data_IF_870511090902
#
_entry.id   IF_870511090902
#
_cell.length_a   1.000
_cell.length_b   1.000
_cell.length_c   1.000
_cell.angle_alpha   90.00
_cell.angle_beta   90.00
_cell.angle_gamma   90.00
#
_symmetry.space_group_name_H-M   'P 1'
#
loop_
_entity.id
_entity.type
_entity.pdbx_description
1 polymer ?
#
# COMPACT_ATOMS: atom_id res chain seq x y z
N UNK A 1 24.28 19.25 -29.55
CA UNK A 1 23.21 19.94 -28.59
C UNK A 1 23.10 19.64 -27.87
N UNK A 2 23.74 21.66 -26.92
CA UNK A 2 24.08 21.28 -25.29
C UNK A 2 23.00 21.57 -24.40
N UNK A 3 23.15 20.54 -23.22
CA UNK A 3 22.39 20.09 -22.67
C UNK A 3 22.56 21.67 -21.97
N UNK A 4 21.38 22.65 -21.86
CA UNK A 4 21.18 23.68 -21.04
C UNK A 4 21.28 23.27 -19.78
N UNK A 5 22.05 23.39 -18.80
CA UNK A 5 22.10 23.23 -17.42
C UNK A 5 21.02 24.43 -16.66
N UNK A 6 19.83 23.53 -16.61
CA UNK A 6 18.60 24.53 -16.19
C UNK A 6 19.21 24.94 -15.05
N UNK A 7 19.37 26.18 -14.57
CA UNK A 7 19.57 26.72 -13.20
C UNK A 7 18.44 26.41 -11.90
N UNK A 8 18.23 25.70 -10.48
CA UNK A 8 17.78 25.29 -9.78
C UNK A 8 16.80 27.00 -9.42
N UNK A 9 15.66 26.65 -9.16
CA UNK A 9 14.15 27.79 -9.06
C UNK A 9 14.23 27.95 -7.76
N UNK A 10 14.82 26.58 -7.08
CA UNK A 10 14.58 26.13 -5.60
C UNK A 10 15.51 26.00 -4.75
N UNK A 11 15.83 25.61 -3.71
CA UNK A 11 16.40 25.21 -2.02
C UNK A 11 16.19 23.96 -2.53
N UNK A 12 17.48 23.33 -2.85
CA UNK A 12 17.40 21.68 -3.27
C UNK A 12 17.71 20.87 -1.85
N UNK A 13 18.72 21.62 -0.94
CA UNK A 13 18.86 21.01 0.35
C UNK A 13 17.68 21.22 1.25
N UNK A 14 17.00 22.03 1.19
CA UNK A 14 15.59 22.12 2.02
C UNK A 14 14.34 21.38 1.78
N UNK A 15 14.56 21.23 0.26
CA UNK A 15 13.75 19.69 -0.14
C UNK A 15 13.99 18.46 0.33
N UNK A 16 15.75 18.55 -0.06
CA UNK A 16 15.49 16.81 0.17
C UNK A 16 15.63 16.79 1.87
N UNK A 17 16.28 17.25 3.06
CA UNK A 17 15.68 17.47 4.24
C UNK A 17 14.65 17.31 4.51
N UNK A 18 13.66 18.29 4.19
CA UNK A 18 12.21 17.95 4.05
C UNK A 18 11.99 17.07 4.03
N UNK A 19 12.48 15.99 3.23
CA UNK A 19 11.74 14.51 2.62
C UNK A 19 12.67 13.79 3.52
N UNK A 20 14.08 13.90 4.36
CA UNK A 20 14.00 12.87 5.14
C UNK A 20 13.52 12.92 6.34
N UNK A 21 12.91 14.25 7.16
CA UNK A 21 12.17 14.18 7.98
C UNK A 21 10.94 13.23 7.82
N UNK A 22 10.18 13.56 6.85
CA UNK A 22 8.95 12.73 6.28
C UNK A 22 9.17 11.05 6.17
N UNK A 23 10.22 10.98 5.67
CA UNK A 23 10.50 9.14 5.59
C UNK A 23 10.64 8.70 6.39
N UNK A 24 10.94 9.65 7.96
CA UNK A 24 11.75 9.16 9.35
C UNK A 24 10.59 8.75 9.95
N UNK A 25 9.66 10.00 9.92
CA UNK A 25 7.89 10.06 10.32
C UNK A 25 6.98 8.92 9.54
N UNK A 26 6.95 8.51 8.14
CA UNK A 26 6.71 7.42 7.58
C UNK A 26 7.33 6.22 8.20
N UNK A 27 8.33 5.72 8.18
CA UNK A 27 9.06 4.66 8.85
C UNK A 27 8.84 4.21 10.16
N UNK A 28 8.61 5.42 11.36
CA UNK A 28 8.19 4.97 12.47
C UNK A 28 6.47 4.68 12.57
N UNK A 29 5.89 5.56 11.67
CA UNK A 29 4.15 4.93 12.14
C UNK A 29 4.25 4.18 11.54
N UNK A 30 4.68 3.77 9.78
CA UNK A 30 4.10 2.78 8.86
C UNK A 30 4.98 1.33 9.59
N UNK A 31 6.11 1.14 10.15
CA UNK A 31 6.42 -0.05 10.82
C UNK A 31 5.29 -0.26 11.81
N UNK A 32 5.46 0.39 13.14
CA UNK A 32 4.85 0.47 14.00
C UNK A 32 3.06 -0.48 14.02
N UNK A 33 2.28 0.78 12.72
CA UNK A 33 1.22 0.35 12.80
C UNK A 33 0.70 -0.73 11.94
N UNK A 34 1.70 -1.50 11.05
CA UNK A 34 1.99 -2.35 10.01
C UNK A 34 1.95 -3.52 10.98
N UNK A 35 2.95 -3.56 12.16
CA UNK A 35 3.00 -4.57 12.99
C UNK A 35 2.56 -4.65 13.65
N UNK A 36 1.40 -4.09 14.24
CA UNK A 36 0.41 -4.18 14.84
C UNK A 36 -0.82 -4.70 13.95
N UNK A 37 -1.04 -4.74 13.03
CA UNK A 37 -1.86 -5.06 12.20
C UNK A 37 -1.48 -6.85 11.96
N UNK A 38 -0.61 -6.81 11.60
CA UNK A 38 -0.12 -8.48 11.13
C UNK A 38 -0.56 -9.42 12.86
N UNK A 39 0.35 -8.15 14.28
CA UNK A 39 0.27 -9.38 15.36
C UNK A 39 -1.10 -9.17 15.76
N UNK A 40 -2.32 -8.47 15.03
CA UNK A 40 -3.77 -9.02 15.50
C UNK A 40 -4.57 -9.57 14.73
N UNK A 41 -3.83 -10.11 13.52
CA UNK A 41 -4.13 -10.83 12.41
C UNK A 41 -3.61 -12.28 13.00
N UNK A 42 -2.73 -12.16 13.72
CA UNK A 42 -2.15 -13.52 13.61
C UNK A 42 -2.45 -14.20 14.94
N UNK A 43 -2.72 -13.24 16.27
CA UNK A 43 -3.73 -13.41 17.21
C UNK A 43 -4.94 -14.23 16.98
N UNK A 44 -5.45 -13.29 16.64
CA UNK A 44 -7.23 -13.78 16.43
C UNK A 44 -7.25 -14.99 14.69
N UNK A 45 -6.19 -15.20 14.56
CA UNK A 45 -6.65 -17.03 13.36
C UNK A 45 -6.07 -17.74 14.81
N UNK A 46 -5.18 -17.65 16.06
CA UNK A 46 -5.31 -18.31 16.61
C UNK A 46 -6.99 -19.09 17.69
N UNK A 47 -7.39 -17.80 17.79
CA UNK A 47 -8.66 -17.60 18.74
C UNK A 47 -9.63 -18.46 18.11
N UNK A 48 -9.58 -18.97 16.67
CA UNK A 48 -10.96 -19.12 16.30
C UNK A 48 -12.10 -18.60 15.74
N UNK A 49 -11.57 -17.34 15.88
CA UNK A 49 -12.93 -16.32 15.43
C UNK A 49 -13.19 -16.01 14.16
N UNK A 50 -14.85 -16.18 14.31
CA UNK A 50 -15.50 -16.23 12.50
C UNK A 50 -14.57 -14.68 11.84
N UNK A 51 -14.42 -14.78 11.02
CA UNK A 51 -13.61 -13.39 10.53
C UNK A 51 -14.56 -13.53 9.09
N UNK A 52 -14.01 -12.46 8.73
CA UNK A 52 -14.37 -10.73 7.33
C UNK A 52 -13.46 -11.88 6.61
N UNK A 53 -13.49 -12.59 5.19
CA UNK A 53 -12.90 -13.01 4.17
C UNK A 53 -11.77 -12.02 4.09
N UNK A 54 -11.83 -10.71 3.66
CA UNK A 54 -11.23 -9.40 3.93
C UNK A 54 -9.74 -9.53 4.89
N UNK A 55 -9.62 -9.85 5.64
CA UNK A 55 -8.51 -9.82 6.91
C UNK A 55 -7.22 -10.44 6.04
N UNK A 56 -7.15 -11.73 5.66
CA UNK A 56 -6.16 -11.71 4.82
C UNK A 56 -5.41 -10.63 3.64
N UNK A 57 -6.14 -10.24 2.69
CA UNK A 57 -5.66 -9.52 2.06
C UNK A 57 -4.93 -8.20 2.43
N UNK A 58 -5.91 -7.78 3.75
CA UNK A 58 -5.16 -6.62 4.84
C UNK A 58 -3.98 -7.17 5.23
N UNK A 59 -3.75 -8.18 5.85
CA UNK A 59 -2.60 -8.53 5.97
C UNK A 59 -1.30 -8.99 5.27
N UNK A 60 -2.08 -9.11 3.94
CA UNK A 60 -0.89 -9.24 2.46
C UNK A 60 -0.67 -7.58 2.34
N UNK A 61 -1.75 -6.79 2.17
CA UNK A 61 -1.14 -5.54 2.21
C UNK A 61 -0.15 -4.60 3.57
N UNK A 62 -0.43 -5.36 4.63
CA UNK A 62 0.61 -5.14 6.13
C UNK A 62 1.58 -5.49 5.50
N UNK A 63 2.37 -6.54 5.00
CA UNK A 63 2.98 -7.26 4.67
C UNK A 63 3.86 -6.38 3.75
N UNK A 64 3.50 -6.24 2.64
CA UNK A 64 3.80 -5.11 1.58
C UNK A 64 4.45 -3.94 2.33
N UNK A 65 3.26 -3.08 3.19
CA UNK A 65 3.99 -1.88 3.41
C UNK A 65 5.17 -1.93 4.53
N UNK A 66 5.37 -3.37 5.64
CA UNK A 66 6.34 -3.45 6.33
C UNK A 66 7.62 -3.71 5.52
N UNK A 67 7.59 -4.20 4.49
CA UNK A 67 8.72 -4.61 3.61
C UNK A 67 9.55 -3.11 2.87
N UNK A 68 8.31 -2.27 2.13
CA UNK A 68 9.15 -1.05 1.80
C UNK A 68 9.23 0.26 2.90
N UNK A 69 8.63 0.30 3.95
CA UNK A 69 8.75 0.54 5.87
C UNK A 69 10.41 0.60 5.83
N UNK A 70 10.66 -1.05 5.90
CA UNK A 70 12.31 -1.09 6.11
C UNK A 70 13.53 -0.81 5.04
N UNK A 71 12.84 -0.72 3.76
CA UNK A 71 13.73 0.50 2.88
C UNK A 71 14.28 1.69 3.49
N UNK A 72 13.47 2.70 3.95
CA UNK A 72 13.03 3.95 4.61
C UNK A 72 14.14 4.39 4.79
N UNK A 73 15.33 4.22 5.66
CA UNK A 73 16.47 4.61 6.36
C UNK A 73 17.34 4.51 5.81
N UNK A 74 17.39 3.09 4.84
CA UNK A 74 18.34 3.30 3.42
C UNK A 74 18.35 4.57 2.28
N UNK A 75 17.28 5.07 1.84
CA UNK A 75 16.74 6.02 1.48
C UNK A 75 16.56 7.42 2.17
N UNK A 76 16.66 7.65 3.16
CA UNK A 76 17.04 8.49 3.98
C UNK A 76 17.89 9.10 4.11
N UNK A 77 19.12 8.02 4.43
CA UNK A 77 20.61 8.28 4.23
C UNK A 77 21.20 8.68 3.20
N UNK A 78 20.99 7.95 1.94
CA UNK A 78 20.90 8.41 0.63
C UNK A 78 20.53 10.29 0.27
N UNK A 79 19.44 10.50 0.61
CA UNK A 79 18.55 11.88 0.54
C UNK A 79 19.68 12.74 1.45
N UNK A 80 19.67 12.74 2.68
CA UNK A 80 20.52 13.55 3.54
C UNK A 80 22.35 13.81 3.01
N UNK A 81 23.28 12.71 2.26
CA UNK A 81 23.77 12.78 1.71
C UNK A 81 23.90 13.08 0.22
N UNK A 82 22.67 13.86 -0.07
CA UNK A 82 22.57 14.50 -1.68
C UNK A 82 22.63 13.38 -2.82
N UNK A 83 21.98 11.98 -2.42
CA UNK A 83 21.77 11.06 -3.17
C UNK A 83 22.78 10.14 -3.62
N UNK A 84 23.71 10.41 -2.26
CA UNK A 84 25.08 9.38 -2.56
C UNK A 84 24.55 8.26 -2.18
N UNK A 85 25.26 7.53 -2.84
CA UNK A 85 24.50 5.87 -2.50
C UNK A 85 25.62 4.75 -2.38
N UNK A 86 25.65 4.99 -0.87
CA UNK A 86 27.32 3.58 -0.80
C UNK A 86 26.91 2.18 -0.42
N UNK A 87 25.63 1.85 -0.45
CA UNK A 87 24.88 0.58 -0.37
C UNK A 87 25.12 -0.43 -1.43
N UNK A 88 25.82 -0.38 -2.68
CA UNK A 88 26.07 -1.31 -3.56
C UNK A 88 24.74 -1.61 -4.56
N UNK A 89 25.09 -2.06 -5.44
CA UNK A 89 24.10 -2.42 -6.77
C UNK A 89 23.19 -3.44 -5.76
N UNK A 90 23.32 -4.55 -5.14
CA UNK A 90 22.06 -5.43 -4.20
C UNK A 90 21.03 -4.70 -4.00
N UNK A 91 21.73 -3.38 -2.85
CA UNK A 91 20.77 -2.62 -1.90
C UNK A 91 20.11 -2.00 -3.24
N UNK A 92 20.78 -0.96 -4.00
CA UNK A 92 19.80 0.15 -5.30
C UNK A 92 18.63 -0.87 -5.10
N UNK A 93 18.69 -2.05 -6.36
CA UNK A 93 18.28 -2.90 -7.10
C UNK A 93 16.85 -3.40 -5.96
N UNK A 94 17.11 -3.85 -4.70
CA UNK A 94 15.96 -4.21 -3.73
C UNK A 94 15.10 -3.60 -3.32
N UNK A 95 16.03 -2.25 -2.98
CA UNK A 95 14.86 -1.31 -2.27
C UNK A 95 13.77 -0.14 -3.71
N UNK A 96 14.10 -0.43 -4.67
CA UNK A 96 13.30 0.31 -5.70
C UNK A 96 12.70 -1.24 -5.97
N UNK A 97 12.90 -2.53 -6.03
CA UNK A 97 11.97 -3.52 -6.23
C UNK A 97 10.88 -3.62 -4.88
N UNK A 98 11.49 -3.01 -3.78
CA UNK A 98 10.18 -3.82 -2.78
C UNK A 98 9.04 -2.00 -2.81
N UNK A 99 9.80 -1.17 -3.51
CA UNK A 99 8.92 0.12 -3.64
C UNK A 99 7.81 -0.04 -4.70
N UNK A 100 7.86 -1.05 -5.97
CA UNK A 100 7.54 -0.90 -6.92
C UNK A 100 6.36 -2.21 -6.38
N UNK A 101 7.03 -3.12 -5.87
CA UNK A 101 6.33 -4.01 -5.22
C UNK A 101 4.87 -4.04 -4.17
N UNK A 102 5.38 -3.05 -3.67
CA UNK A 102 4.19 -2.20 -2.72
C UNK A 102 2.99 -1.59 -3.60
N UNK A 103 3.78 -1.13 -4.62
CA UNK A 103 2.64 -0.36 -5.52
C UNK A 103 1.65 -1.41 -6.07
N UNK A 104 1.96 -2.46 -7.00
CA UNK A 104 1.61 -3.13 -7.58
C UNK A 104 0.55 -4.45 -6.46
N UNK A 105 1.14 -4.64 -5.64
CA UNK A 105 0.83 -5.51 -4.40
C UNK A 105 -0.41 -5.05 -3.86
N UNK A 106 -0.36 -3.69 -3.25
CA UNK A 106 -1.37 -2.72 -3.22
C UNK A 106 -2.49 -3.00 -4.38
N UNK A 107 -2.20 -2.02 -5.41
CA UNK A 107 -3.53 -2.09 -6.16
C UNK A 107 -4.07 -3.60 -6.77
N UNK A 108 -3.12 -4.14 -6.86
CA UNK A 108 -3.55 -5.90 -7.08
C UNK A 108 -4.48 -6.23 -6.19
N UNK A 109 -3.69 -6.66 -4.56
CA UNK A 109 -5.01 -7.08 -3.61
C UNK A 109 -6.40 -6.05 -3.75
N UNK A 110 -6.12 -4.65 -3.62
CA UNK A 110 -7.49 -4.04 -3.61
C UNK A 110 -8.64 -4.76 -4.66
N UNK A 111 -7.60 -5.03 -5.90
CA UNK A 111 -8.99 -5.32 -7.01
C UNK A 111 -9.04 -6.96 -6.89
N UNK A 112 -8.63 -7.60 -6.25
CA UNK A 112 -8.67 -9.15 -5.56
C UNK A 112 -10.29 -8.77 -4.86
N UNK A 113 -9.77 -7.84 -3.90
CA UNK A 113 -11.01 -7.70 -2.50
C UNK A 113 -12.04 -7.43 -3.09
N UNK A 114 -12.17 -6.41 -3.93
CA UNK A 114 -13.32 -5.73 -4.65
C UNK A 114 -14.37 -7.22 -5.36
N UNK A 115 -13.14 -7.87 -5.85
CA UNK A 115 -13.87 -9.07 -6.78
C UNK A 115 -14.29 -10.68 -5.68
N UNK A 116 -13.90 -9.96 -4.66
CA UNK A 116 -14.24 -11.42 -3.76
C UNK A 116 -15.50 -11.36 -3.12
N UNK A 117 -15.48 -9.63 -2.38
CA UNK A 117 -16.58 -9.25 -2.42
C UNK A 117 -17.70 -9.55 -2.50
N UNK A 118 -17.69 -8.93 -3.94
CA UNK A 118 -18.75 -8.97 -5.00
C UNK A 118 -19.35 -10.70 -5.17
N UNK A 119 -18.17 -11.21 -5.28
CA UNK A 119 -18.61 -13.03 -5.14
C UNK A 119 -19.23 -13.40 -4.31
N UNK A 120 -18.55 -13.31 -2.91
CA UNK A 120 -19.16 -13.68 -1.40
C UNK A 120 -20.63 -13.15 -1.41
N UNK A 121 -20.92 -12.24 -1.85
CA UNK A 121 -22.22 -11.72 -1.66
C UNK A 121 -23.48 -12.30 -2.56
N UNK A 122 -22.89 -12.62 -3.55
CA UNK A 122 -23.33 -12.72 -5.05
C UNK A 122 -23.75 -14.42 -4.72
N UNK A 123 -23.10 -15.07 -4.12
CA UNK A 123 -23.08 -16.86 -4.46
C UNK A 123 -23.53 -17.04 -2.86
N UNK A 124 -24.93 -18.10 -3.06
CA UNK A 124 -25.22 -18.62 -2.04
C UNK A 124 -24.11 -19.74 -0.95
N UNK A 125 -24.13 -19.85 0.15
CA UNK A 125 -23.34 -19.77 1.50
C UNK A 125 -23.54 -21.45 1.56
N UNK A 126 -22.79 -22.22 0.81
CA UNK A 126 -22.61 -23.92 1.12
C UNK A 126 -21.91 -24.60 1.97
N UNK A 127 -22.28 -24.91 2.96
CA UNK A 127 -20.61 -25.05 4.08
C UNK A 127 -19.55 -26.15 3.28
N UNK A 128 -19.56 -27.04 2.36
CA UNK A 128 -18.41 -27.39 1.31
C UNK A 128 -17.42 -26.66 0.50
N UNK A 129 -18.12 -25.66 0.39
CA UNK A 129 -17.57 -24.45 -0.24
C UNK A 129 -16.39 -23.39 0.16
N UNK A 130 -16.63 -23.65 1.54
CA UNK A 130 -15.58 -23.33 2.63
C UNK A 130 -13.89 -22.78 2.89
N UNK A 131 -14.09 -24.61 2.47
CA UNK A 131 -12.52 -24.80 2.42
C UNK A 131 -11.90 -24.79 1.15
N UNK A 132 -12.41 -24.86 -0.03
CA UNK A 132 -12.31 -24.48 -1.44
C UNK A 132 -12.39 -23.40 -1.51
N UNK A 133 -12.80 -22.47 -0.88
CA UNK A 133 -12.76 -21.12 -0.85
C UNK A 133 -11.78 -20.45 -0.38
N UNK A 134 -11.16 -20.73 0.98
CA UNK A 134 -9.96 -20.23 1.84
C UNK A 134 -8.46 -20.80 1.14
N UNK A 135 -8.42 -22.12 -0.14
CA UNK A 135 -7.48 -22.12 -0.98
C UNK A 135 -7.06 -21.53 -1.90
N UNK A 136 -8.63 -21.39 -2.81
CA UNK A 136 -8.47 -19.60 -3.84
C UNK A 136 -8.01 -18.76 -3.53
N UNK A 137 -8.53 -18.22 -2.57
CA UNK A 137 -7.75 -17.00 -2.25
C UNK A 137 -6.38 -16.75 -2.01
N UNK A 138 -5.86 -18.10 -1.07
CA UNK A 138 -4.23 -18.54 -0.60
C UNK A 138 -3.70 -18.56 -1.98
N UNK A 139 -3.71 -19.18 -3.28
CA UNK A 139 -3.54 -19.06 -4.31
C UNK A 139 -3.76 -17.79 -5.36
N UNK A 140 -4.52 -17.06 -4.91
CA UNK A 140 -4.51 -15.76 -5.43
C UNK A 140 -3.36 -15.05 -5.16
N UNK A 141 -3.61 -14.90 -3.45
CA UNK A 141 -2.33 -14.05 -3.03
C UNK A 141 -1.16 -14.43 -2.97
N UNK A 142 -0.67 -15.91 -3.72
CA UNK A 142 0.34 -16.03 -4.48
C UNK A 142 0.66 -15.45 -5.67
N UNK A 143 -0.68 -15.69 -6.51
CA UNK A 143 -0.47 -15.11 -7.94
C UNK A 143 -0.26 -13.66 -7.91
N UNK A 144 -1.01 -13.29 -6.66
CA UNK A 144 -0.95 -11.30 -6.82
C UNK A 144 0.66 -10.77 -6.38
N UNK A 145 1.49 -11.92 -5.58
CA UNK A 145 2.91 -11.50 -4.95
C UNK A 145 3.72 -11.41 -6.24
N UNK A 146 2.97 -12.54 -7.44
CA UNK A 146 4.37 -13.06 -8.40
C UNK A 146 4.14 -11.78 -9.30
N UNK A 147 2.98 -11.91 -9.56
CA UNK A 147 2.39 -11.03 -10.83
C UNK A 147 2.77 -9.47 -10.15
N UNK A 148 2.74 -8.77 -8.75
CA UNK A 148 3.72 -7.84 -8.56
C UNK A 148 5.06 -7.42 -8.56
N UNK A 149 5.68 -8.71 -8.59
CA UNK A 149 7.21 -8.69 -8.70
C UNK A 149 7.59 -8.81 -10.69
N UNK A 150 6.47 -9.50 -10.90
CA UNK A 150 6.82 -9.56 -12.75
C UNK A 150 6.79 -8.07 -13.37
N UNK A 151 5.31 -7.33 -12.69
CA UNK A 151 5.35 -6.02 -12.65
C UNK A 151 6.24 -4.98 -12.10
N UNK A 152 7.27 -5.03 -11.44
CA UNK A 152 8.17 -4.51 -11.02
C UNK A 152 9.46 -4.79 -11.43
N UNK A 153 9.70 -5.57 -12.69
CA UNK A 153 10.99 -5.65 -13.27
C UNK A 153 11.37 -4.83 -14.30
N UNK A 154 10.54 -4.16 -15.26
CA UNK A 154 10.88 -3.00 -15.95
C UNK A 154 11.82 -2.37 -15.47
N UNK A 155 11.34 -1.43 -14.04
CA UNK A 155 11.50 -0.54 -13.46
C UNK A 155 13.07 -0.87 -12.78
N UNK A 156 13.49 -2.52 -11.53
CA UNK A 156 14.36 -2.47 -11.22
C UNK A 156 15.91 -3.20 -12.01
N UNK A 157 15.06 -3.72 -13.22
CA UNK A 157 16.11 -4.51 -14.28
C UNK A 157 17.23 -3.24 -14.90
N UNK A 158 17.14 -2.07 -14.81
CA UNK A 158 17.71 -1.10 -15.27
C UNK A 158 18.97 -0.28 -14.57
N UNK A 159 18.54 -0.91 -13.60
CA UNK A 159 18.58 -0.01 -11.72
C UNK A 159 20.28 -0.44 -12.12
N UNK A 160 21.06 0.08 -11.66
CA UNK A 160 22.83 0.44 -11.31
C UNK A 160 23.39 1.68 -10.85
N UNK A 161 24.58 1.01 -9.84
CA UNK A 161 25.03 2.05 -9.15
C UNK A 161 26.27 2.51 -10.01
N UNK A 162 26.28 3.75 -10.49
CA UNK A 162 27.26 4.91 -11.25
C UNK A 162 27.92 5.88 -10.49
N UNK A 163 29.45 5.92 -10.41
CA UNK A 163 29.86 7.09 -10.19
C UNK A 163 29.43 8.15 -11.16
N UNK A 164 29.39 9.54 -10.34
CA UNK A 164 28.71 10.58 -11.14
C UNK A 164 29.54 11.35 -11.59
N UNK A 165 29.90 11.97 -12.77
CA UNK A 165 30.33 12.49 -13.96
C UNK A 165 31.53 13.20 -13.13
N UNK A 166 30.66 13.78 -11.77
CA UNK A 166 32.06 15.01 -11.01
C UNK A 166 31.63 15.14 -9.89
N UNK A 167 33.12 14.01 -9.13
CA UNK A 167 33.61 13.48 -8.04
C UNK A 167 33.63 12.04 -7.84
N UNK A 168 33.44 11.46 -6.60
CA UNK A 168 33.94 10.25 -6.12
C UNK A 168 32.10 9.76 -5.70
N UNK A 169 31.22 10.16 -5.99
CA UNK A 169 29.89 10.39 -5.53
C UNK A 169 29.42 9.10 -6.39
N UNK A 170 28.73 7.84 -5.56
CA UNK A 170 27.94 6.81 -5.92
C UNK A 170 26.59 7.61 -6.35
N UNK A 171 26.20 6.83 -7.32
CA UNK A 171 24.25 6.82 -7.64
C UNK A 171 23.56 5.55 -7.84
N UNK A 172 22.87 5.54 -7.25
CA UNK A 172 21.41 4.15 -7.69
C UNK A 172 20.87 5.28 -8.39
N UNK A 173 20.73 4.35 -9.69
CA UNK A 173 19.71 5.36 -10.89
C UNK A 173 19.89 3.94 -12.10
N UNK A 174 18.43 4.55 -13.01
CA UNK A 174 18.38 3.30 -13.70
C UNK A 174 19.77 4.20 -15.32
N UNK A 175 20.06 3.19 -15.71
CA UNK A 175 21.07 2.71 -17.28
C UNK A 175 20.44 2.14 -18.10
N UNK A 176 20.03 3.60 -18.92
CA UNK A 176 19.00 2.24 -20.59
C UNK A 176 20.28 2.47 -21.24
N UNK A 177 19.75 1.44 -22.23
CA UNK A 177 20.78 1.64 -23.62
C UNK A 177 20.85 2.30 -24.35
N UNK A 178 22.20 2.53 -24.95
CA UNK A 178 22.81 3.63 -25.64
C UNK A 178 21.86 4.13 -26.50
N UNK A 179 21.63 3.19 -27.64
CA UNK A 179 20.55 2.97 -28.33
C UNK A 179 19.39 4.06 -28.61
N UNK A 180 18.78 4.40 -27.79
CA UNK A 180 17.17 4.55 -27.38
C UNK A 180 17.11 5.27 -25.93
N UNK A 181 17.71 5.76 -25.18
CA UNK A 181 17.64 5.68 -23.58
C UNK A 181 16.56 6.34 -23.41
N UNK A 182 15.73 7.47 -23.68
CA UNK A 182 14.64 7.84 -24.00
C UNK A 182 13.21 7.14 -23.99
N UNK A 183 13.93 6.49 -25.16
CA UNK A 183 12.59 5.27 -25.29
C UNK A 183 12.34 4.34 -23.94
N UNK A 184 13.58 4.11 -23.93
CA UNK A 184 13.31 2.44 -22.87
C UNK A 184 12.86 3.64 -21.45
N UNK A 185 13.39 4.55 -21.30
CA UNK A 185 12.39 5.14 -19.94
C UNK A 185 11.23 5.69 -20.09
N UNK A 186 10.70 5.83 -20.91
CA UNK A 186 9.52 6.41 -21.36
C UNK A 186 8.28 4.48 -21.47
N UNK A 187 9.23 3.89 -22.22
CA UNK A 187 8.38 2.70 -22.02
C UNK A 187 8.39 1.80 -20.75
N UNK A 188 9.26 2.25 -19.73
CA UNK A 188 9.02 2.04 -18.09
C UNK A 188 8.14 2.67 -17.72
N UNK A 189 8.48 3.91 -17.88
CA UNK A 189 7.57 4.64 -17.06
C UNK A 189 5.94 4.52 -17.77
N UNK A 190 5.89 4.41 -18.77
CA UNK A 190 4.43 3.93 -19.36
C UNK A 190 3.86 2.37 -18.88
N UNK A 191 4.83 1.60 -18.96
CA UNK A 191 4.51 0.12 -18.22
C UNK A 191 4.35 0.45 -16.90
N UNK A 192 4.64 1.03 -16.06
CA UNK A 192 4.32 1.57 -14.84
C UNK A 192 2.90 1.71 -14.38
N UNK A 193 2.87 3.17 -15.15
CA UNK A 193 1.41 3.29 -15.02
C UNK A 193 0.22 2.47 -15.69
N UNK A 194 0.36 1.92 -16.61
CA UNK A 194 -0.48 1.13 -17.40
C UNK A 194 -0.88 -0.32 -16.15
N UNK A 195 -0.02 -0.87 -15.59
CA UNK A 195 -0.33 -1.85 -14.75
C UNK A 195 -0.07 -1.96 -13.37
N UNK A 196 0.13 -0.64 -13.04
CA UNK A 196 -0.27 0.50 -11.39
C UNK A 196 -1.55 0.91 -11.64
N UNK A 197 -1.78 1.44 -12.75
CA UNK A 197 -2.95 2.58 -12.58
C UNK A 197 -4.15 2.38 -13.34
N UNK A 198 -3.58 2.13 -14.62
CA UNK A 198 -4.93 2.26 -16.28
C UNK A 198 -5.43 0.63 -16.11
N UNK A 199 -5.34 -0.40 -16.08
CA UNK A 199 -5.58 -1.70 -16.17
C UNK A 199 -6.60 -2.12 -14.43
N UNK A 200 -5.45 -1.46 -13.65
CA UNK A 200 -6.56 -2.56 -12.08
C UNK A 200 -7.59 -1.80 -11.86
N UNK A 201 -7.48 -0.14 -11.73
CA UNK A 201 -8.53 1.11 -12.06
C UNK A 201 -9.99 0.47 -12.27
N UNK A 202 -10.32 0.13 -13.98
CA UNK A 202 -11.82 -0.08 -14.36
C UNK A 202 -11.87 -1.71 -13.73
N UNK A 203 -10.83 -2.18 -13.31
CA UNK A 203 -11.41 -3.84 -12.24
C UNK A 203 -12.37 -3.40 -10.90
N UNK A 204 -11.42 -2.63 -10.36
CA UNK A 204 -12.28 -1.75 -9.18
C UNK A 204 -13.25 -1.52 -9.13
N UNK A 205 -13.76 -0.34 -10.05
CA UNK A 205 -14.73 0.23 -10.18
C UNK A 205 -15.99 -0.63 -10.79
N UNK A 206 -15.67 -1.23 -11.73
CA UNK A 206 -16.75 -2.20 -12.15
C UNK A 206 -17.34 -3.60 -10.91
N UNK A 207 -16.11 -3.81 -10.51
CA UNK A 207 -16.73 -4.94 -9.26
C UNK A 207 -17.26 -4.12 -7.95
N UNK A 208 -16.97 -2.56 -7.49
CA UNK A 208 -17.56 -1.53 -7.09
C UNK A 208 -19.12 -1.29 -6.89
N UNK A 209 -19.25 -1.06 -8.58
CA UNK A 209 -20.32 -0.66 -9.28
C UNK A 209 -21.31 -1.94 -8.80
N UNK A 210 -21.27 -3.24 -9.15
CA UNK A 210 -21.63 -4.48 -9.14
C UNK A 210 -22.07 -4.35 -7.72
N UNK A 211 -21.00 -4.41 -6.70
CA UNK A 211 -21.21 -4.21 -5.47
C UNK A 211 -22.27 -3.89 -4.62
N UNK A 212 -22.34 -2.45 -5.44
CA UNK A 212 -23.18 -1.54 -4.74
C UNK A 212 -24.66 -1.97 -5.07
N UNK A 213 -24.63 -2.39 -6.68
CA UNK A 213 -26.00 -2.53 -7.06
C UNK A 213 -26.51 -4.01 -6.60
N UNK A 214 -25.95 -4.59 -6.22
CA UNK A 214 -26.25 -6.01 -5.59
C UNK A 214 -27.18 -5.71 -4.04
N UNK A 215 -26.77 -4.81 -3.99
CA UNK A 215 -27.10 -4.22 -2.50
C UNK A 215 -28.86 -3.68 -2.30
N UNK A 216 -28.91 -3.11 -3.86
CA UNK A 216 -30.05 -2.24 -4.20
C UNK A 216 -31.48 -2.88 -4.32
N UNK A 217 -31.09 -4.74 -4.59
CA UNK A 217 -32.20 -5.01 -5.26
C UNK A 217 -32.15 -6.47 -4.21
N UNK A 218 -31.91 -6.45 -2.71
CA UNK A 218 -32.23 -7.09 -1.62
C UNK A 218 -32.94 -6.63 -0.57
N UNK A 219 -33.45 -5.53 -0.59
CA UNK A 219 -34.19 -4.59 0.67
C UNK A 219 -35.52 -4.79 1.58
N UNK A 220 -36.02 -6.49 0.88
CA UNK A 220 -37.25 -6.82 1.16
C UNK A 220 -37.02 -8.15 2.49
N UNK A 221 -35.99 -8.76 2.70
CA UNK A 221 -36.00 -9.97 3.79
C UNK A 221 -34.45 -9.60 4.73
N UNK A 222 -33.59 -9.19 4.69
CA UNK A 222 -31.97 -9.63 4.82
C UNK A 222 -32.39 -9.11 6.59
N UNK A 223 -32.21 -9.59 7.52
CA UNK A 223 -32.02 -9.07 8.95
C UNK A 223 -30.90 -7.71 9.11
N UNK A 224 -31.57 -6.64 9.70
CA UNK A 224 -30.46 -5.75 10.02
C UNK A 224 -29.22 -5.93 10.35
N UNK A 225 -28.63 -7.18 11.07
CA UNK A 225 -27.01 -7.26 11.30
C UNK A 225 -26.26 -7.83 9.32
N UNK A 226 -26.96 -8.32 8.58
CA UNK A 226 -26.47 -8.68 7.59
C UNK A 226 -26.35 -7.44 6.75
N UNK A 227 -27.41 -6.45 6.71
CA UNK A 227 -27.44 -5.69 6.06
C UNK A 227 -26.20 -4.48 6.35
N UNK A 228 -25.78 -4.17 7.83
CA UNK A 228 -25.06 -3.54 8.76
C UNK A 228 -23.71 -4.33 8.13
N UNK A 229 -23.53 -5.31 8.19
CA UNK A 229 -22.03 -5.75 7.39
C UNK A 229 -21.78 -5.71 6.16
N UNK A 230 -22.70 -5.54 5.53
CA UNK A 230 -22.63 -5.30 4.10
C UNK A 230 -21.88 -4.12 3.64
N UNK A 231 -22.67 -2.87 4.77
CA UNK A 231 -22.33 -1.45 4.12
C UNK A 231 -21.24 -1.17 4.77
N UNK A 232 -20.64 -1.82 6.07
CA UNK A 232 -19.61 -1.64 6.36
C UNK A 232 -18.29 -2.07 5.19
N UNK A 233 -18.25 -2.88 5.04
CA UNK A 233 -17.51 -3.73 3.61
C UNK A 233 -17.38 -2.98 2.63
N UNK A 234 -18.14 -2.56 2.13
CA UNK A 234 -18.40 -1.47 1.11
C UNK A 234 -17.79 0.04 1.60
N UNK A 235 -17.88 0.42 2.72
CA UNK A 235 -17.40 1.66 3.17
C UNK A 235 -15.60 1.35 3.55
N UNK A 236 -14.72 0.26 3.53
CA UNK A 236 -13.83 -0.27 4.02
C UNK A 236 -13.20 -0.09 2.53
N UNK A 237 -13.91 -0.86 1.14
CA UNK A 237 -13.45 -0.70 0.03
C UNK A 237 -13.23 0.37 -0.75
N UNK A 238 -14.33 1.52 -0.74
CA UNK A 238 -14.06 2.50 -0.80
C UNK A 238 -13.20 3.62 -0.12
N UNK A 239 -12.77 2.94 1.09
CA UNK A 239 -12.05 4.25 1.51
C UNK A 239 -10.81 3.59 1.48
N UNK A 240 -9.71 2.38 0.87
CA UNK A 240 -9.05 1.92 0.35
C UNK A 240 -8.51 2.63 -0.85
N UNK A 241 -9.83 2.55 -2.04
CA UNK A 241 -9.93 3.10 -3.19
C UNK A 241 -9.55 4.63 -3.13
N UNK A 242 -10.58 5.02 -2.29
CA UNK A 242 -9.92 6.75 -2.14
C UNK A 242 -8.25 6.70 -1.38
N UNK A 243 -8.09 6.42 -0.45
CA UNK A 243 -6.29 6.26 -0.38
C UNK A 243 -5.34 6.15 -1.27
N UNK A 244 -5.85 4.83 -1.88
CA UNK A 244 -4.69 4.79 -2.89
C UNK A 244 -5.14 5.50 -4.13
N UNK A 245 -6.03 6.07 -4.08
CA UNK A 245 -5.95 7.25 -5.50
C UNK A 245 -5.41 8.77 -5.25
N UNK A 246 -5.42 9.38 -3.83
CA UNK A 246 -4.98 10.01 -3.30
C UNK A 246 -3.38 10.62 -2.83
N UNK A 247 -2.87 9.03 -2.43
CA UNK A 247 -1.38 8.73 -2.39
C UNK A 247 -0.50 8.40 -3.97
N UNK A 248 -1.16 7.40 -4.30
CA UNK A 248 -0.36 7.00 -5.92
C UNK A 248 -1.06 8.17 -7.10
N UNK A 249 -2.18 8.51 -7.16
CA UNK A 249 -3.11 9.24 -8.64
C UNK A 249 -1.67 10.36 -9.22
N UNK A 250 -1.42 11.19 -7.94
CA UNK A 250 -0.41 12.13 -8.39
C UNK A 250 0.86 11.88 -8.73
N UNK A 251 1.51 10.93 -8.31
CA UNK A 251 3.19 9.93 -8.88
C UNK A 251 2.69 9.57 -10.14
N UNK A 252 1.38 8.92 -10.40
CA UNK A 252 1.62 7.93 -11.84
C UNK A 252 0.86 9.66 -13.01
N UNK A 253 0.41 10.95 -12.09
CA UNK A 253 0.06 12.02 -12.78
C UNK A 253 1.53 12.66 -13.40
N UNK A 254 2.39 12.69 -12.43
CA UNK A 254 3.75 13.61 -13.02
C UNK A 254 4.52 12.85 -13.60
N UNK A 255 4.36 11.20 -13.48
CA UNK A 255 4.94 9.93 -14.33
C UNK A 255 4.75 10.67 -15.38
N UNK A 256 3.27 10.75 -15.74
CA UNK A 256 2.83 10.63 -17.07
C UNK A 256 3.11 12.04 -17.83
N UNK A 257 3.09 13.03 -17.07
CA UNK A 257 4.14 14.57 -17.56
C UNK A 257 5.15 14.28 -17.91
N UNK A 258 5.94 13.92 -17.07
CA UNK A 258 7.30 13.39 -17.72
C UNK A 258 7.52 12.52 -19.08
N UNK A 259 6.51 11.55 -18.94
CA UNK A 259 6.94 10.91 -20.20
C UNK A 259 6.36 11.33 -21.53
N UNK A 260 5.47 12.28 -21.44
CA UNK A 260 4.61 13.24 -22.86
C UNK A 260 5.81 14.33 -22.57
N UNK A 261 6.56 14.62 -21.82
CA UNK A 261 7.51 15.69 -22.27
C UNK A 261 8.87 15.06 -22.75
N UNK A 262 9.21 13.70 -22.26
CA UNK A 262 10.48 13.21 -23.14
C UNK A 262 9.78 12.88 -24.27
N UNK A 263 8.73 12.75 -24.74
CA UNK A 263 8.28 12.09 -26.23
C UNK A 263 8.23 13.55 -26.78
N UNK A 264 8.44 14.66 -26.48
CA UNK A 264 8.27 15.90 -27.06
C UNK A 264 6.66 16.88 -27.36
N UNK A 265 5.42 15.74 -26.45
CA UNK A 265 3.97 16.29 -27.24
C UNK A 265 3.85 17.19 -25.76
N UNK A 266 4.88 17.63 -24.88
CA UNK A 266 4.83 18.69 -24.06
C UNK A 266 6.31 19.62 -24.01
N UNK A 267 6.24 20.38 -24.18
CA UNK A 267 7.45 21.31 -23.86
C UNK A 267 8.39 21.47 -23.37
N UNK A 268 9.68 20.73 -23.36
CA UNK A 268 10.59 20.64 -22.03
C UNK A 268 11.10 22.03 -21.54
N UNK A 269 10.86 22.68 -20.77
CA UNK A 269 11.25 24.13 -20.29
C UNK A 269 12.12 23.96 -19.02
N UNK A 270 13.14 24.75 -18.50
CA UNK A 270 13.38 24.42 -17.68
C UNK A 270 12.48 24.72 -16.39
N UNK A 271 11.56 25.71 -16.48
CA UNK A 271 10.49 25.62 -15.50
C UNK A 271 10.01 24.17 -15.06
N UNK A 272 9.60 23.61 -16.26
CA UNK A 272 8.76 22.18 -16.47
C UNK A 272 9.91 21.43 -15.53
N UNK A 273 10.99 21.63 -15.83
CA UNK A 273 12.26 20.69 -15.37
C UNK A 273 12.24 20.51 -14.29
N UNK A 274 12.33 21.94 -13.45
CA UNK A 274 12.85 21.73 -12.06
C UNK A 274 11.44 21.59 -11.38
N UNK A 275 9.81 21.75 -11.81
CA UNK A 275 8.81 21.60 -11.13
C UNK A 275 8.63 19.92 -11.41
N UNK A 276 8.40 19.00 -12.41
CA UNK A 276 9.05 17.86 -12.21
C UNK A 276 9.62 17.03 -10.93
N UNK A 277 10.97 17.70 -10.88
CA UNK A 277 12.01 17.22 -10.13
C UNK A 277 11.36 17.15 -9.00
N UNK A 278 10.72 18.46 -8.06
CA UNK A 278 10.16 18.57 -7.30
C UNK A 278 8.64 17.94 -6.99
N UNK A 279 7.97 17.70 -7.79
CA UNK A 279 6.67 17.02 -8.11
C UNK A 279 7.08 15.46 -7.82
N UNK A 280 8.01 14.99 -8.17
CA UNK A 280 8.06 13.48 -7.75
C UNK A 280 8.87 12.92 -6.74
N UNK A 281 9.37 14.37 -6.07
CA UNK A 281 9.97 13.61 -4.79
C UNK A 281 8.48 13.99 -3.89
N UNK A 282 7.95 14.66 -4.18
CA UNK A 282 6.73 15.11 -2.87
C UNK A 282 5.91 14.23 -3.65
N UNK A 283 5.67 14.04 -4.39
CA UNK A 283 4.71 12.70 -5.12
C UNK A 283 5.01 11.15 -4.47
N UNK A 284 6.19 11.05 -4.30
CA UNK A 284 6.72 10.11 -4.02
C UNK A 284 7.13 9.64 -2.69
N UNK A 285 6.84 10.42 -1.78
CA UNK A 285 6.48 10.90 -0.46
C UNK A 285 4.68 10.90 -0.56
N UNK A 286 4.38 11.31 -1.09
CA UNK A 286 2.75 11.03 -0.97
C UNK A 286 2.33 9.78 -0.95
N UNK A 287 3.03 8.77 -1.93
CA UNK A 287 2.74 7.71 -2.17
C UNK A 287 2.78 6.78 -1.07
N UNK A 288 3.88 7.05 -0.20
CA UNK A 288 4.51 5.92 0.82
C UNK A 288 4.04 6.37 2.37
N UNK A 289 2.94 7.35 2.02
CA UNK A 289 2.08 7.94 3.48
C UNK A 289 0.89 6.79 2.99
N UNK A 290 0.73 5.93 2.24
CA UNK A 290 0.01 5.02 1.78
C UNK A 290 -0.06 4.16 2.92
N UNK A 291 0.97 3.56 3.31
CA UNK A 291 1.83 2.77 4.47
C UNK A 291 1.40 3.05 5.93
N UNK A 292 0.99 4.25 6.09
CA UNK A 292 0.77 4.65 7.42
C UNK A 292 -0.94 4.92 7.17
N UNK A 293 -1.76 5.01 6.20
CA UNK A 293 -2.99 5.28 6.01
C UNK A 293 -3.69 3.94 6.06
N UNK A 294 -2.80 2.95 5.28
CA UNK A 294 -3.77 1.68 5.66
C UNK A 294 -4.09 1.13 7.10
N UNK A 295 -3.22 1.07 7.98
CA UNK A 295 -3.69 0.37 9.46
C UNK A 295 -4.78 1.63 9.97
N UNK A 296 -4.32 2.77 9.80
CA UNK A 296 -5.51 3.86 10.65
C UNK A 296 -7.10 3.51 9.54
N UNK A 297 -7.31 3.34 8.27
CA UNK A 297 -8.48 2.79 8.05
C UNK A 297 -8.96 1.69 8.36
N UNK A 298 -8.25 0.38 8.46
CA UNK A 298 -8.46 -0.99 8.91
C UNK A 298 -9.36 -0.52 10.37
N UNK A 299 -8.31 0.17 11.04
CA UNK A 299 -8.84 0.23 13.18
C UNK A 299 -9.93 0.85 12.94
N UNK A 300 -10.52 2.39 11.83
CA UNK A 300 -11.19 2.77 12.12
C UNK A 300 -13.06 2.40 11.51
N UNK A 301 -12.42 2.13 10.66
CA UNK A 301 -13.70 0.73 9.76
C UNK A 301 -14.52 -0.66 10.56
N UNK A 302 -13.07 -1.15 11.25
CA UNK A 302 -13.52 -2.27 11.62
C UNK A 302 -13.82 -2.38 13.39
N UNK A 303 -15.23 -2.14 13.70
CA UNK A 303 -15.38 -2.43 15.07
C UNK A 303 -14.52 -3.52 15.86
N UNK A 304 -14.97 -4.70 14.84
CA UNK A 304 -13.95 -5.64 16.09
C UNK A 304 -12.70 -5.68 15.64
N UNK A 305 -11.97 -5.14 14.96
CA UNK A 305 -9.93 -4.69 15.19
C UNK A 305 -10.10 -3.81 16.25
N UNK A 306 -10.85 -2.65 16.26
CA UNK A 306 -10.81 -2.18 17.84
C UNK A 306 -10.72 -2.72 18.99
N UNK A 307 -11.83 -4.01 19.01
CA UNK A 307 -12.33 -4.70 20.22
C UNK A 307 -11.24 -5.36 20.64
N UNK A 308 -10.94 -6.28 19.32
CA UNK A 308 -9.59 -7.35 19.49
C UNK A 308 -8.30 -6.50 20.26
N UNK A 309 -8.32 -5.15 19.55
CA UNK A 309 -6.96 -4.39 19.95
C UNK A 309 -6.77 -3.94 21.42
N UNK A 310 -8.08 -3.28 21.33
CA UNK A 310 -8.18 -2.71 23.23
C UNK A 310 -8.07 -4.05 23.62
N UNK A 311 -8.88 -5.34 23.29
CA UNK A 311 -8.88 -6.32 24.41
C UNK A 311 -7.45 -7.12 24.72
N UNK A 312 -6.78 -7.12 23.35
CA UNK A 312 -5.00 -7.39 23.43
C UNK A 312 -4.07 -6.69 24.21
N UNK A 313 -4.44 -5.43 24.36
CA UNK A 313 -4.04 -4.14 25.12
C UNK A 313 -4.61 -4.18 26.50
N UNK A 314 -5.81 -4.64 26.76
CA UNK A 314 -5.96 -4.33 28.70
C UNK A 314 -5.25 -5.71 28.81
N UNK A 315 -5.57 -6.70 28.24
CA UNK A 315 -5.37 -8.44 28.74
C UNK A 315 -3.95 -8.60 29.14
N UNK A 316 -3.19 -8.01 27.92
CA UNK A 316 -1.32 -8.00 28.25
C UNK A 316 -1.24 -6.95 29.46
N UNK A 317 -1.72 -5.79 29.85
CA UNK A 317 -1.63 -4.91 30.70
C UNK A 317 -2.05 -5.36 32.12
N UNK A 318 -3.23 -6.06 31.68
CA UNK A 318 -3.84 -6.14 33.13
C UNK A 318 -3.14 -7.92 33.74
N UNK A 319 -2.71 -8.55 32.68
CA UNK A 319 -1.62 -9.68 33.31
C UNK A 319 -0.62 -9.21 34.06
N UNK A 320 -0.22 -8.01 33.33
CA UNK A 320 1.29 -7.24 34.56
C UNK A 320 0.81 -6.92 35.85
N UNK A 321 -0.66 -5.89 35.78
CA UNK A 321 -1.25 -5.70 36.76
C UNK A 321 -1.75 -6.64 38.10
N UNK A 322 -2.16 -7.78 37.52
CA UNK A 322 -3.39 -8.28 38.34
C UNK A 322 -4.55 -8.03 38.08
N UNK A 323 -4.96 -7.47 37.33
CA UNK A 323 -6.14 -6.58 37.17
C UNK A 323 -7.20 -7.54 36.29
N UNK A 324 -6.58 -8.63 35.55
CA UNK A 324 -6.82 -9.57 34.58
C UNK A 324 -7.76 -10.45 35.48
N UNK A 325 -7.79 -10.72 36.83
CA UNK A 325 -8.75 -11.62 37.64
C UNK A 325 -9.74 -10.30 37.78
N UNK A 326 -9.92 -9.45 37.85
CA UNK A 326 -10.71 -8.65 38.15
C UNK A 326 -11.93 -8.08 37.23
N UNK A 327 -11.43 -8.31 35.60
CA UNK A 327 -11.88 -8.26 34.55
C UNK A 327 -13.07 -9.62 34.29
N UNK A 328 -11.86 -10.88 34.94
CA UNK A 328 -12.44 -12.43 34.89
C UNK A 328 -13.83 -12.26 35.66
N UNK A 329 -13.81 -12.09 36.78
CA UNK A 329 -14.16 -11.83 37.74
C UNK A 329 -15.75 -11.03 36.94
N UNK A 330 -15.56 -9.71 36.56
CA UNK A 330 -17.05 -8.94 35.91
C UNK A 330 -17.56 -9.64 34.99
N UNK A 331 -16.77 -10.50 34.02
CA UNK A 331 -17.49 -11.05 33.31
C UNK A 331 -18.15 -12.29 33.27
N UNK A 332 -17.87 -12.90 34.50
CA UNK A 332 -18.40 -13.96 35.27
C UNK A 332 -20.05 -13.15 35.71
N UNK A 333 -19.72 -12.28 36.48
CA UNK A 333 -21.02 -12.12 36.99
C UNK A 333 -22.20 -10.96 35.88
N UNK A 334 -21.45 -10.65 35.01
CA UNK A 334 -22.69 -10.11 33.75
C UNK A 334 -23.40 -11.45 33.09
N UNK A 335 -22.57 -12.72 33.02
CA UNK A 335 -23.23 -13.91 32.41
C UNK A 335 -23.64 -14.36 33.20
N UNK A 336 -24.14 -14.43 34.52
CA UNK A 336 -24.62 -14.33 35.22
C UNK A 336 -25.93 -13.72 35.69
N UNK A 337 -26.01 -12.25 35.02
CA UNK A 337 -27.07 -11.81 35.32
C UNK A 337 -27.64 -12.11 34.13
N UNK A 338 -27.45 -12.40 33.22
CA UNK A 338 -28.19 -12.38 31.71
C UNK A 338 -28.72 -13.70 31.45
N UNK A 339 -28.12 -14.58 32.61
CA UNK A 339 -29.03 -16.12 32.66
C UNK A 339 -29.81 -16.66 33.57
N UNK A 340 -30.39 -15.32 34.64
CA UNK A 340 -31.31 -14.88 35.27
C UNK A 340 -32.15 -14.13 35.17
N UNK A 341 -32.70 -13.32 34.03
CA UNK A 341 -33.02 -12.34 33.28
C UNK A 341 -33.69 -13.07 32.05
#
# INVERSE_FOLDING_TARGET
VETMVCATAFNRSALLYSMCVLYTFIFIIGLAANALVLWVNVRAQRDSTPRHETHMYIAHLAVADLCVCATLPVWVSSLAQHGHWPFGQVACKLTHLLFSVNLFGSIFFLACMSVDRYLSVTRRRNNEEGTRRKLIRRGVCVGVWLLALVASLPDTYFLQTVKATHGDTMLCRPVYPEENPREWMVGVQLSFILLGFVLPFPIIAVFYILLARAFTGCSSSSSSTVEQERRVSRRVILAYIVVFLGCWGPYHGVLLVDSLSQLGLVPLTCTLENVIYVALHLTQCLSLLHCCFNPILYNFINRNYRYDLMKAFIFKYSTRTGLARLIEASNISEAEYSAVA
#
